data_IF_899147108421
#
_entry.id   IF_899147108421
#
_cell.length_a   1.000
_cell.length_b   1.000
_cell.length_c   1.000
_cell.angle_alpha   90.00
_cell.angle_beta   90.00
_cell.angle_gamma   90.00
#
_symmetry.space_group_name_H-M   'P 1'
#
loop_
_entity.id
_entity.type
_entity.pdbx_description
1 polymer ?
#
# COMPACT_ATOMS: atom_id res chain seq x y z
N UNK A 1 10.96 20.75 -23.76
CA UNK A 1 9.53 20.82 -24.11
C UNK A 1 9.52 19.71 -22.82
N UNK A 2 8.63 20.02 -22.36
CA UNK A 2 7.89 19.57 -21.07
C UNK A 2 6.99 18.16 -21.14
N UNK A 3 7.48 17.27 -21.08
CA UNK A 3 7.03 15.88 -20.95
C UNK A 3 5.69 16.11 -20.12
N UNK A 4 4.46 15.68 -20.50
CA UNK A 4 3.33 15.15 -19.62
C UNK A 4 3.29 13.79 -19.33
N UNK A 5 3.01 13.82 -18.09
CA UNK A 5 2.26 12.32 -17.63
C UNK A 5 1.35 11.74 -18.22
N UNK A 6 1.17 10.30 -18.31
CA UNK A 6 0.16 9.84 -18.75
C UNK A 6 -0.93 9.76 -18.41
N UNK A 7 -2.04 9.26 -18.93
CA UNK A 7 -3.25 8.86 -18.45
C UNK A 7 -3.36 8.47 -16.89
N UNK A 8 -2.42 7.59 -17.82
CA UNK A 8 -1.74 5.77 -16.30
C UNK A 8 -1.85 6.69 -15.12
N UNK A 9 -0.71 7.28 -15.59
CA UNK A 9 -0.01 8.28 -14.54
C UNK A 9 -0.76 9.20 -13.58
N UNK A 10 -1.03 10.09 -14.00
CA UNK A 10 -2.45 11.27 -13.98
C UNK A 10 -3.17 9.92 -12.75
N UNK A 11 -3.53 9.02 -13.14
CA UNK A 11 -4.68 8.23 -12.24
C UNK A 11 -3.76 7.74 -11.22
N UNK A 12 -2.68 7.09 -11.54
CA UNK A 12 -2.33 6.38 -10.28
C UNK A 12 -1.23 7.31 -9.13
N UNK A 13 -1.22 8.83 -9.62
CA UNK A 13 -0.68 9.75 -8.70
C UNK A 13 -1.99 10.20 -8.30
N UNK A 14 -3.15 10.34 -8.52
CA UNK A 14 -4.16 10.76 -8.02
C UNK A 14 -4.72 9.82 -6.54
N UNK A 15 -4.53 8.42 -7.35
CA UNK A 15 -4.93 7.37 -6.33
C UNK A 15 -3.81 7.34 -5.01
N UNK A 16 -2.10 7.79 -5.39
CA UNK A 16 -1.01 7.79 -4.28
C UNK A 16 -1.14 8.58 -3.36
N UNK A 17 -1.67 9.76 -3.65
CA UNK A 17 -2.12 11.04 -2.61
C UNK A 17 -2.76 10.66 -1.76
N UNK A 18 -3.72 9.76 -1.94
CA UNK A 18 -4.58 8.91 -0.99
C UNK A 18 -4.22 8.23 0.08
N UNK A 19 -2.93 8.21 0.11
CA UNK A 19 -2.40 6.55 0.73
C UNK A 19 -1.59 7.34 2.12
N UNK A 20 -1.44 8.51 2.37
CA UNK A 20 -0.68 8.84 3.50
C UNK A 20 -1.58 8.90 4.67
N UNK A 21 -3.02 8.97 4.20
CA UNK A 21 -4.07 9.10 5.63
C UNK A 21 -4.17 7.59 6.12
N UNK A 22 -4.25 6.29 5.02
CA UNK A 22 -4.43 5.08 5.22
C UNK A 22 -3.26 4.61 5.82
N UNK A 23 -2.11 5.00 5.31
CA UNK A 23 -0.77 4.36 6.45
C UNK A 23 -0.99 4.78 7.67
N UNK A 24 -1.32 6.22 7.92
CA UNK A 24 -1.28 6.55 9.49
C UNK A 24 -2.58 4.94 10.20
N UNK A 25 -3.55 5.41 9.50
CA UNK A 25 -4.41 4.08 10.37
C UNK A 25 -3.83 2.47 10.38
N UNK A 26 -3.47 2.39 9.40
CA UNK A 26 -2.46 1.33 9.20
C UNK A 26 -1.28 1.64 10.39
N UNK A 27 -1.00 2.22 10.75
CA UNK A 27 0.38 2.03 11.51
C UNK A 27 -0.85 2.00 13.05
N UNK A 28 -1.82 2.81 13.39
CA UNK A 28 -2.21 3.32 14.09
C UNK A 28 -2.84 1.59 14.55
N UNK A 29 -3.28 0.85 13.77
CA UNK A 29 -3.96 -0.16 14.23
C UNK A 29 -3.23 -1.35 14.45
N UNK A 30 -1.88 -1.69 13.99
CA UNK A 30 -0.42 -2.13 13.97
C UNK A 30 -0.10 -2.32 15.76
N UNK A 31 -0.52 -0.56 15.64
CA UNK A 31 0.26 -0.45 17.35
C UNK A 31 -1.21 -0.31 18.12
N UNK A 32 -2.03 -0.40 18.22
CA UNK A 32 -3.04 -1.07 19.21
C UNK A 32 -3.17 -2.72 19.27
N UNK A 33 -2.46 -3.06 17.87
CA UNK A 33 -2.27 -4.72 18.42
C UNK A 33 -1.29 -5.02 18.79
N UNK A 34 -0.14 -4.46 19.23
CA UNK A 34 0.88 -4.43 19.44
C UNK A 34 0.37 -4.17 21.41
N UNK A 35 -0.35 -3.15 21.32
CA UNK A 35 -0.48 -2.84 22.83
C UNK A 35 -2.11 -3.85 23.40
N UNK A 36 -2.34 -5.10 22.64
CA UNK A 36 -3.46 -5.43 23.03
C UNK A 36 -4.80 -5.04 23.26
N UNK A 37 -5.12 -3.53 22.32
CA UNK A 37 -6.16 -2.86 22.28
C UNK A 37 -6.87 -3.26 20.86
N UNK A 38 -6.62 -3.91 19.65
CA UNK A 38 -7.15 -4.03 18.74
C UNK A 38 -8.07 -5.53 19.33
N UNK A 39 -9.56 -4.79 19.06
CA UNK A 39 -10.52 -5.88 18.67
C UNK A 39 -10.17 -6.64 17.84
N UNK A 40 -11.53 -7.61 17.63
CA UNK A 40 -11.98 -7.91 15.85
C UNK A 40 -11.91 -7.09 15.22
N UNK A 41 -13.11 -6.03 15.64
CA UNK A 41 -13.58 -5.40 14.60
C UNK A 41 -12.59 -4.44 14.30
N UNK A 42 -12.00 -3.95 15.02
CA UNK A 42 -10.64 -2.83 14.55
C UNK A 42 -9.48 -4.14 13.53
N UNK A 43 -9.52 -5.10 13.39
CA UNK A 43 -8.79 -6.04 12.54
C UNK A 43 -9.11 -6.39 11.37
N UNK A 44 -10.50 -6.48 11.35
CA UNK A 44 -11.45 -6.59 10.10
C UNK A 44 -11.44 -5.41 9.61
N UNK A 45 -11.21 -4.14 10.31
CA UNK A 45 -11.04 -3.33 9.55
C UNK A 45 -9.76 -2.79 8.48
N UNK A 46 -9.01 -3.39 9.29
CA UNK A 46 -7.73 -2.82 8.91
C UNK A 46 -7.41 -4.40 7.52
N UNK A 47 -8.01 -5.51 7.91
CA UNK A 47 -8.06 -6.45 6.14
C UNK A 47 -8.80 -5.64 5.22
N UNK A 48 -9.50 -5.22 5.91
CA UNK A 48 -10.89 -4.49 4.57
C UNK A 48 -10.45 -3.42 3.94
N UNK A 49 -8.96 -2.81 4.97
CA UNK A 49 -8.65 -1.39 4.20
C UNK A 49 -7.41 -2.29 3.13
N UNK A 50 -6.63 -3.04 3.67
CA UNK A 50 -5.74 -3.67 2.88
C UNK A 50 -6.64 -4.30 2.02
N UNK A 51 -7.26 -4.95 1.69
CA UNK A 51 -8.24 -5.35 0.50
C UNK A 51 -7.88 -4.38 -0.33
N UNK A 52 -9.03 -3.06 -0.31
CA UNK A 52 -9.46 -2.02 -1.10
C UNK A 52 -8.76 -1.75 -1.48
N UNK A 53 -6.96 -1.52 -0.66
CA UNK A 53 -5.61 -1.23 -1.43
C UNK A 53 -5.13 -2.06 -2.44
N UNK A 54 -5.23 -3.42 -1.92
CA UNK A 54 -5.03 -4.17 -3.11
C UNK A 54 -5.77 -4.33 -4.62
N UNK A 55 -6.76 -4.06 -4.24
CA UNK A 55 -7.72 -4.00 -5.62
C UNK A 55 -7.49 -3.19 -6.06
N UNK A 56 -7.48 -2.09 -5.91
CA UNK A 56 -6.92 -0.80 -6.21
C UNK A 56 -5.58 -0.53 -6.92
N UNK A 57 -4.87 -0.70 -6.01
CA UNK A 57 -3.04 -0.39 -6.85
C UNK A 57 -3.48 -1.78 -7.79
N UNK A 58 -3.72 -2.73 -7.98
CA UNK A 58 -3.84 -3.56 -8.67
C UNK A 58 -4.22 -2.94 -10.14
N UNK A 59 -5.34 -2.45 -10.11
CA UNK A 59 -6.19 -1.81 -10.81
C UNK A 59 -5.54 -0.97 -11.79
N UNK A 60 -4.61 0.01 -11.04
CA UNK A 60 -3.75 1.11 -11.47
C UNK A 60 -2.14 0.48 -11.83
N UNK A 61 -1.56 -0.76 -11.87
CA UNK A 61 -0.62 -1.54 -12.54
C UNK A 61 0.60 -1.00 -11.39
N UNK A 62 -0.03 -0.68 -10.55
CA UNK A 62 0.78 -0.53 -9.32
C UNK A 62 0.77 -2.05 -7.94
N UNK A 63 1.93 -2.60 -8.69
CA UNK A 63 2.29 -4.03 -8.27
C UNK A 63 3.06 -4.33 -7.28
N UNK A 64 4.11 -3.72 -7.13
CA UNK A 64 4.79 -3.69 -5.17
C UNK A 64 3.53 -3.37 -4.55
N UNK A 65 2.72 -2.34 -4.79
CA UNK A 65 2.03 -1.76 -3.57
C UNK A 65 0.96 -2.94 -3.49
N UNK A 66 0.33 -3.68 -4.27
CA UNK A 66 -0.86 -4.23 -4.58
C UNK A 66 -0.05 -5.58 -3.99
N UNK A 67 0.81 -6.26 -4.07
CA UNK A 67 1.23 -7.55 -3.58
C UNK A 67 0.91 -7.61 -1.85
N UNK A 68 2.11 -6.11 -2.02
CA UNK A 68 2.63 -5.92 -0.01
C UNK A 68 1.17 -6.02 0.65
N UNK A 69 -0.10 -4.92 0.05
CA UNK A 69 -1.20 -5.23 0.61
C UNK A 69 -1.82 -6.45 0.73
N UNK A 70 -1.46 -7.13 -0.39
CA UNK A 70 -2.01 -9.03 -0.20
C UNK A 70 -0.90 -9.57 1.06
N UNK A 71 -0.10 -9.50 0.81
CA UNK A 71 0.39 -10.35 1.94
C UNK A 71 0.12 -9.82 4.04
N UNK A 72 -0.04 -8.31 3.25
CA UNK A 72 -0.27 -7.76 4.89
C UNK A 72 -1.92 -8.64 5.07
N UNK A 73 -2.67 -8.04 4.12
CA UNK A 73 -3.73 -8.46 4.65
C UNK A 73 -3.86 -10.07 5.05
N UNK A 74 -3.21 -11.22 4.98
CA UNK A 74 -3.43 -12.47 4.68
C UNK A 74 -2.91 -12.34 6.12
N UNK A 75 -1.45 -11.57 6.37
CA UNK A 75 -0.88 -12.19 7.94
C UNK A 75 -1.78 -11.73 8.90
N UNK A 76 -2.73 -10.70 8.25
CA UNK A 76 -3.57 -9.71 9.83
C UNK A 76 -4.78 -11.16 9.82
N UNK A 77 -5.03 -11.94 8.73
CA UNK A 77 -6.34 -12.89 8.99
C UNK A 77 -5.49 -13.92 9.78
N UNK A 78 -4.48 -14.45 9.37
CA UNK A 78 -3.87 -15.39 10.02
C UNK A 78 -3.95 -15.62 11.41
N UNK A 79 -4.32 -16.94 11.76
CA UNK A 79 -4.14 -17.05 13.59
C UNK A 79 -2.82 -17.29 13.61
N UNK A 80 -2.54 -17.67 15.10
CA UNK A 80 -1.13 -17.94 15.57
C UNK A 80 -0.60 -16.76 16.70
N UNK A 81 0.40 -16.91 17.16
CA UNK A 81 0.96 -15.65 17.86
C UNK A 81 1.16 -14.26 17.91
N UNK A 82 0.31 -13.28 18.26
CA UNK A 82 -0.16 -12.12 18.51
C UNK A 82 0.93 -11.67 17.52
N UNK A 83 2.41 -11.44 18.75
CA UNK A 83 3.99 -10.85 18.51
C UNK A 83 4.31 -11.67 17.61
N UNK A 84 4.28 -12.48 16.70
CA UNK A 84 5.04 -12.76 15.53
C UNK A 84 4.37 -11.42 14.22
N UNK A 85 2.39 -12.03 14.42
CA UNK A 85 1.67 -10.98 13.60
C UNK A 85 2.33 -9.75 13.45
N UNK A 86 2.27 -9.42 14.38
CA UNK A 86 2.71 -7.73 14.70
C UNK A 86 4.17 -7.44 13.71
N UNK A 87 4.77 -8.15 14.43
CA UNK A 87 6.12 -8.24 13.96
C UNK A 87 6.36 -8.25 12.20
N UNK A 88 5.24 -8.75 11.49
CA UNK A 88 4.98 -9.61 10.40
C UNK A 88 4.67 -8.08 9.41
N UNK A 89 3.76 -7.79 10.25
CA UNK A 89 2.89 -6.36 10.10
C UNK A 89 4.27 -5.05 9.73
N UNK A 90 4.66 -5.03 10.88
CA UNK A 90 5.85 -3.86 10.73
C UNK A 90 6.80 -3.93 9.71
N UNK A 91 6.93 -5.08 9.77
CA UNK A 91 8.15 -5.44 8.13
C UNK A 91 7.57 -5.20 6.79
N UNK A 92 6.64 -5.66 6.46
CA UNK A 92 5.44 -5.12 5.56
C UNK A 92 5.20 -4.06 5.61
N UNK A 93 5.01 -3.34 6.09
CA UNK A 93 4.26 -2.00 6.37
C UNK A 93 5.75 -1.04 5.78
N UNK A 94 6.65 -1.69 6.67
CA UNK A 94 7.75 -1.05 6.06
C UNK A 94 8.16 -1.19 4.48
N UNK A 95 8.22 -1.80 3.96
CA UNK A 95 7.96 -2.52 2.72
C UNK A 95 6.83 -2.07 1.72
N UNK A 96 5.75 -1.47 2.49
CA UNK A 96 4.42 -0.74 1.70
C UNK A 96 4.84 0.68 1.38
N UNK A 97 5.92 0.94 2.67
CA UNK A 97 6.03 2.91 2.24
C UNK A 97 7.15 2.64 0.91
N UNK A 98 7.95 1.84 1.07
CA UNK A 98 9.12 1.95 -0.23
C UNK A 98 8.25 1.61 -1.10
N UNK A 99 7.76 0.83 -1.28
CA UNK A 99 6.38 0.44 -2.58
C UNK A 99 6.13 2.48 -2.65
N UNK A 100 5.47 2.71 -1.73
CA UNK A 100 5.07 3.85 -2.07
C UNK A 100 5.51 4.65 -2.58
N UNK A 101 6.84 4.93 -1.90
CA UNK A 101 7.90 5.82 -2.29
C UNK A 101 8.25 5.83 -3.98
N UNK A 102 8.62 4.64 -4.50
CA UNK A 102 9.07 4.04 -5.70
C UNK A 102 7.64 4.28 -6.67
N UNK A 103 6.96 4.24 -6.44
CA UNK A 103 5.37 4.45 -6.95
C UNK A 103 5.03 5.40 -7.73
N UNK A 104 5.29 6.62 -6.21
CA UNK A 104 5.23 8.06 -6.64
C UNK A 104 6.76 8.29 -7.55
N UNK A 105 7.52 8.17 -7.48
CA UNK A 105 8.60 8.61 -8.24
C UNK A 105 8.49 8.33 -9.40
N UNK A 106 8.08 6.98 -9.63
CA UNK A 106 7.91 6.82 -11.15
C UNK A 106 6.42 7.77 -11.98
N UNK A 107 5.30 7.62 -10.87
CA UNK A 107 4.08 8.30 -11.80
C UNK A 107 4.36 9.93 -11.61
N UNK A 108 5.46 10.26 -11.30
CA UNK A 108 5.85 11.59 -11.20
C UNK A 108 7.34 12.25 -12.16
N UNK A 109 7.02 10.58 -12.98
CA UNK A 109 8.42 10.97 -13.44
C UNK A 109 7.90 10.45 -15.19
N UNK A 110 7.93 11.83 -16.15
CA UNK A 110 7.23 11.29 -17.73
C UNK A 110 8.29 9.95 -17.91
N UNK A 111 7.03 9.45 -18.85
CA UNK A 111 7.69 8.07 -19.43
C UNK A 111 8.20 8.42 -20.55
N UNK A 112 9.70 8.36 -20.63
CA UNK A 112 10.20 8.92 -21.29
C UNK A 112 10.88 7.43 -22.61
N UNK A 113 10.72 6.45 -21.83
CA UNK A 113 10.33 5.02 -22.57
C UNK A 113 9.44 4.86 -23.56
N UNK A 114 8.47 5.42 -22.90
CA UNK A 114 7.41 5.23 -23.88
C UNK A 114 7.00 6.42 -25.19
N UNK A 115 8.34 6.97 -25.07
CA UNK A 115 8.52 7.78 -26.74
C UNK A 115 9.68 7.13 -27.29
N UNK A 116 8.54 6.93 -28.18
CA UNK A 116 9.49 5.89 -29.56
C UNK A 116 10.66 6.97 -29.86
N UNK A 117 11.51 7.02 -29.61
CA UNK A 117 12.26 7.04 -30.17
C UNK A 117 12.16 7.09 -31.00
N UNK A 118 12.35 7.04 -31.58
CA UNK A 118 12.37 6.90 -32.46
C UNK A 118 12.60 7.20 -33.31
#
# INVERSE_FOLDING_TARGET
MAQKLSSRQVAQLEYLQTLPQRFQRIHAVIEEMSALRADDVVVRGLTRLLDEMKAKSGGLSLTGLADTAGLMSTMARRGGGLQMKVRGLRELFGSLKINYEAALRSATTPDAEATPET
#
